data_IF_410570620585
#
_entry.id   IF_410570620585
#
_cell.length_a   1.000
_cell.length_b   1.000
_cell.length_c   1.000
_cell.angle_alpha   90.00
_cell.angle_beta   90.00
_cell.angle_gamma   90.00
#
_symmetry.space_group_name_H-M   'P 1'
#
loop_
_entity.id
_entity.type
_entity.pdbx_description
1 polymer ?
#
# COMPACT_ATOMS: atom_id res chain seq x y z
N UNK A 1 -11.21 3.12 26.11
CA UNK A 1 -11.60 4.19 25.76
C UNK A 1 -11.10 4.73 24.38
N UNK A 2 -12.19 4.54 23.54
CA UNK A 2 -12.24 5.00 22.13
C UNK A 2 -12.20 6.47 22.24
N UNK A 3 -11.18 6.84 21.33
CA UNK A 3 -11.57 8.74 21.12
C UNK A 3 -12.84 8.96 20.70
N UNK A 4 -13.26 10.21 21.04
CA UNK A 4 -14.61 10.57 19.63
C UNK A 4 -14.26 10.56 18.58
N UNK A 5 -15.22 10.36 17.58
CA UNK A 5 -14.46 10.36 16.45
C UNK A 5 -14.18 11.32 15.40
N UNK A 6 -14.01 12.56 16.30
CA UNK A 6 -13.79 13.77 15.73
C UNK A 6 -12.35 14.28 16.38
N UNK A 7 -11.56 13.29 17.02
CA UNK A 7 -10.50 13.66 17.38
C UNK A 7 -9.48 13.49 16.64
N UNK A 8 -8.62 13.87 16.12
CA UNK A 8 -7.32 13.76 15.42
C UNK A 8 -5.66 14.35 16.08
N UNK A 9 -5.16 13.28 16.48
CA UNK A 9 -3.56 13.61 17.10
C UNK A 9 -2.47 14.00 16.06
N UNK A 10 -2.63 13.89 14.54
CA UNK A 10 -2.30 14.22 13.46
C UNK A 10 -2.28 15.45 13.15
N UNK A 11 -3.71 17.00 13.93
CA UNK A 11 -3.97 17.84 13.46
C UNK A 11 -4.60 17.87 12.31
N UNK A 12 -5.10 16.95 11.84
CA UNK A 12 -5.81 16.47 10.74
C UNK A 12 -4.20 16.61 8.97
N UNK A 13 -2.86 16.70 9.60
CA UNK A 13 -2.63 16.46 8.68
C UNK A 13 -2.21 15.34 7.76
N UNK A 14 -2.18 16.02 6.69
CA UNK A 14 -2.77 14.98 4.79
C UNK A 14 -1.76 13.49 5.46
N UNK A 15 -1.98 12.46 5.07
CA UNK A 15 -0.83 11.74 4.34
C UNK A 15 -0.27 11.62 3.31
N UNK A 16 0.49 11.47 2.98
CA UNK A 16 1.90 11.76 2.19
C UNK A 16 2.98 10.40 1.82
N UNK A 17 3.00 10.76 -0.31
CA UNK A 17 3.26 9.47 -0.64
C UNK A 17 4.67 10.07 -1.37
N UNK A 18 5.62 9.88 -1.45
CA UNK A 18 6.87 10.75 -2.07
C UNK A 18 7.02 9.13 -3.37
N UNK A 19 7.26 10.15 -4.55
CA UNK A 19 7.49 9.01 -5.49
C UNK A 19 8.80 9.67 -6.26
N UNK A 20 9.52 8.82 -6.76
CA UNK A 20 10.58 9.07 -8.00
C UNK A 20 9.26 10.05 -9.20
N UNK A 21 9.86 11.34 -9.64
CA UNK A 21 9.62 11.26 -11.06
C UNK A 21 10.81 11.94 -12.33
N UNK A 22 10.32 10.67 -13.06
CA UNK A 22 11.46 11.57 -14.29
C UNK A 22 11.14 12.83 -14.55
N UNK A 23 13.14 13.22 -14.36
CA UNK A 23 12.91 14.58 -14.84
C UNK A 23 13.03 15.76 -13.54
N UNK A 24 12.76 14.77 -12.35
CA UNK A 24 12.10 15.56 -10.98
C UNK A 24 13.95 14.95 -10.32
N UNK A 25 14.56 16.18 -9.49
CA UNK A 25 16.09 16.24 -9.03
C UNK A 25 15.56 15.85 -7.63
N UNK A 26 14.09 15.36 -7.29
CA UNK A 26 14.22 14.85 -5.51
C UNK A 26 12.78 14.34 -6.20
N UNK A 27 12.35 13.63 -4.95
CA UNK A 27 10.75 12.42 -4.67
C UNK A 27 9.82 13.75 -4.29
N UNK A 28 8.67 13.33 -5.22
CA UNK A 28 7.66 14.38 -5.32
C UNK A 28 6.41 13.90 -4.16
N UNK A 29 5.55 14.75 -3.35
CA UNK A 29 4.86 14.37 -3.00
C UNK A 29 3.16 14.16 -4.26
N UNK A 30 3.08 12.96 -4.12
CA UNK A 30 1.99 12.73 -5.05
C UNK A 30 0.38 12.09 -4.91
N UNK A 31 1.03 12.05 -3.22
CA UNK A 31 -0.58 11.38 -2.67
C UNK A 31 -2.02 12.17 -2.92
N UNK A 32 -1.69 14.15 -3.34
CA UNK A 32 -2.99 14.68 -3.97
C UNK A 32 -3.19 13.94 -4.87
N UNK A 33 -2.15 13.85 -5.89
CA UNK A 33 -2.35 13.41 -7.26
C UNK A 33 -3.24 11.88 -7.37
N UNK A 34 -2.64 11.34 -6.41
CA UNK A 34 -3.16 9.45 -6.66
C UNK A 34 -4.74 9.55 -5.82
N UNK A 35 -4.99 10.74 -5.08
CA UNK A 35 -6.04 10.35 -4.03
C UNK A 35 -5.97 9.62 -2.82
N UNK A 36 -4.66 9.49 -2.86
CA UNK A 36 -4.32 8.66 -1.20
C UNK A 36 -4.17 9.51 0.08
N UNK A 37 -3.77 11.22 -0.15
CA UNK A 37 -3.80 11.98 0.79
C UNK A 37 -4.71 12.13 2.24
N UNK A 38 -5.60 11.70 2.88
CA UNK A 38 -6.41 11.23 3.99
C UNK A 38 -5.65 11.93 4.69
N UNK A 39 -6.98 12.80 5.70
CA UNK A 39 -6.59 13.93 6.99
C UNK A 39 -6.98 12.95 8.29
N UNK A 40 -7.07 11.27 8.07
CA UNK A 40 -7.27 11.01 9.22
C UNK A 40 -5.52 10.66 10.14
N UNK A 41 -5.58 10.16 10.75
CA UNK A 41 -4.54 9.60 11.92
C UNK A 41 -4.32 8.45 11.37
N UNK A 42 -3.40 8.11 10.29
CA UNK A 42 -3.47 6.75 10.04
C UNK A 42 -1.78 6.38 10.70
N UNK A 43 -1.93 4.94 11.29
CA UNK A 43 -1.03 4.26 12.47
C UNK A 43 -0.06 3.16 11.64
N UNK A 44 -0.88 2.27 10.75
CA UNK A 44 -0.54 1.04 10.22
C UNK A 44 -0.53 1.34 8.46
N UNK A 45 0.30 0.96 7.88
CA UNK A 45 0.46 0.39 6.68
C UNK A 45 0.85 -0.92 6.43
N UNK A 46 -0.28 -1.68 4.98
CA UNK A 46 0.29 -2.88 4.80
C UNK A 46 0.45 -3.15 3.18
N UNK A 47 1.02 -3.98 2.70
CA UNK A 47 1.11 -3.80 1.28
C UNK A 47 0.97 -4.99 0.60
N UNK A 48 0.16 -5.16 -0.68
CA UNK A 48 -0.45 -6.88 -0.88
C UNK A 48 -0.70 -6.71 -1.99
N UNK A 49 -0.41 -7.59 -3.22
CA UNK A 49 -1.81 -7.73 -4.10
C UNK A 49 -2.77 -8.66 -3.49
N UNK A 50 -3.92 -7.35 -3.74
CA UNK A 50 -5.44 -8.01 -3.29
C UNK A 50 -5.88 -8.95 -4.30
N UNK A 51 -6.14 -8.38 -5.26
CA UNK A 51 -6.81 -9.41 -6.17
C UNK A 51 -5.94 -9.96 -7.30
N UNK A 52 -4.93 -9.99 -6.79
CA UNK A 52 -3.77 -11.28 -7.95
C UNK A 52 -3.45 -10.87 -9.53
N UNK A 53 -3.15 -9.35 -9.59
CA UNK A 53 -3.01 -8.96 -11.02
C UNK A 53 -1.45 -8.88 -11.20
N UNK A 54 -1.10 -8.75 -9.97
CA UNK A 54 0.54 -8.80 -9.22
C UNK A 54 1.18 -7.46 -9.19
N UNK A 55 0.14 -6.62 -9.26
CA UNK A 55 0.78 -5.03 -8.88
C UNK A 55 -0.01 -5.09 -7.20
N UNK A 56 0.36 -4.29 -6.44
CA UNK A 56 1.07 -4.17 -4.80
C UNK A 56 -0.23 -2.89 -4.76
N UNK A 57 -0.99 -3.60 -4.45
CA UNK A 57 -1.86 -2.01 -3.26
C UNK A 57 -1.52 -1.72 -1.79
N UNK A 58 -1.97 -0.99 -1.32
CA UNK A 58 -2.59 -0.34 -0.48
C UNK A 58 -3.04 -0.36 0.78
N UNK A 59 -3.18 -1.23 2.01
CA UNK A 59 -4.08 -0.82 2.94
C UNK A 59 -3.13 -0.20 4.27
N UNK A 60 -4.39 0.99 4.10
CA UNK A 60 -4.08 2.06 5.61
C UNK A 60 -5.23 1.60 6.61
N UNK A 61 -4.49 1.65 8.06
CA UNK A 61 -5.27 1.66 9.29
C UNK A 61 -4.81 2.90 10.12
N UNK A 62 -6.16 3.46 10.25
CA UNK A 62 -6.20 4.97 10.83
C UNK A 62 -6.75 4.37 12.24
N UNK A 63 -6.44 5.80 13.45
CA UNK A 63 -7.52 5.40 14.90
C UNK A 63 -8.40 6.03 14.13
N UNK A 64 -8.72 6.92 13.57
CA UNK A 64 -9.81 7.94 13.36
C UNK A 64 -10.86 7.21 12.59
N UNK A 65 -12.03 7.38 12.06
CA UNK A 65 -13.00 7.17 10.78
C UNK A 65 -12.42 7.79 9.75
N UNK A 66 -12.84 7.00 8.34
CA UNK A 66 -12.93 6.00 8.32
C UNK A 66 -11.54 5.31 8.89
N UNK A 67 -11.29 3.69 9.71
CA UNK A 67 -10.59 3.05 10.25
C UNK A 67 -9.49 2.14 9.28
N UNK A 68 -10.26 2.14 8.34
CA UNK A 68 -9.43 1.06 7.43
C UNK A 68 -9.65 1.79 5.81
N UNK A 69 -8.82 2.08 4.77
CA UNK A 69 -8.54 2.13 3.73
C UNK A 69 -8.01 1.41 2.89
N UNK A 70 -8.39 0.85 1.61
CA UNK A 70 -7.34 -0.20 0.78
C UNK A 70 -7.73 1.10 -0.26
N UNK A 71 -6.24 0.99 -0.68
CA UNK A 71 -5.87 2.26 -2.68
C UNK A 71 -5.74 1.02 -3.49
N UNK A 72 -6.35 0.62 -4.56
CA UNK A 72 -5.86 -0.49 -5.34
C UNK A 72 -5.07 0.45 -6.34
N UNK A 73 -3.90 -0.21 -6.61
CA UNK A 73 -2.71 0.21 -7.78
C UNK A 73 -3.63 -0.16 -9.39
N UNK A 74 -4.68 0.20 -9.55
CA UNK A 74 -5.19 -0.40 -11.50
C UNK A 74 -3.99 0.83 -12.32
N UNK A 75 -3.16 0.97 -11.59
CA UNK A 75 -1.82 1.79 -12.87
C UNK A 75 -1.34 0.97 -13.91
N UNK A 76 -0.70 1.28 -14.92
CA UNK A 76 0.08 0.34 -15.55
C UNK A 76 1.12 -0.95 -14.80
N UNK A 77 0.67 -2.05 -15.20
CA UNK A 77 1.11 -2.65 -14.42
C UNK A 77 2.67 -2.97 -14.67
N UNK A 78 3.94 -3.25 -13.45
CA UNK A 78 4.93 -2.98 -14.14
C UNK A 78 4.89 -4.58 -14.34
N UNK A 79 6.17 -5.09 -15.32
CA UNK A 79 6.44 -6.30 -15.48
C UNK A 79 6.58 -6.95 -13.64
N UNK A 80 5.59 -8.06 -13.67
CA UNK A 80 6.10 -8.99 -12.26
C UNK A 80 6.46 -10.26 -12.51
N UNK A 81 6.45 -10.96 -11.65
CA UNK A 81 7.02 -12.47 -12.07
C UNK A 81 6.12 -13.09 -10.48
N UNK A 82 4.79 -13.88 -11.31
CA UNK A 82 4.34 -14.99 -9.78
C UNK A 82 4.56 -16.23 -9.92
N UNK A 83 5.12 -16.74 -8.75
CA UNK A 83 6.32 -17.89 -8.59
C UNK A 83 5.02 -18.80 -7.63
N UNK A 84 4.44 -19.88 -8.14
CA UNK A 84 3.36 -20.58 -7.45
C UNK A 84 3.58 -22.20 -7.26
N UNK A 85 3.88 -22.47 -6.03
CA UNK A 85 4.45 -23.79 -5.44
C UNK A 85 3.11 -24.84 -5.82
N UNK A 86 3.61 -25.89 -6.29
CA UNK A 86 2.61 -27.16 -6.26
C UNK A 86 3.57 -27.96 -5.10
N UNK A 87 2.77 -28.38 -4.25
CA UNK A 87 3.75 -29.59 -3.60
C UNK A 87 2.49 -30.52 -3.58
N UNK A 88 2.75 -32.12 -3.56
CA UNK A 88 2.66 -32.97 -3.23
C UNK A 88 2.93 -33.20 -1.95
N UNK A 89 2.08 -34.07 -1.02
CA UNK A 89 2.40 -34.39 0.47
C UNK A 89 3.74 -34.73 0.72
N UNK A 90 4.66 -35.43 -0.44
CA UNK A 90 6.08 -35.76 -0.20
C UNK A 90 6.92 -35.05 -0.46
N UNK A 91 6.83 -33.30 -1.45
CA UNK A 91 8.25 -32.70 -1.74
C UNK A 91 8.20 -31.74 -0.77
N UNK A 92 9.35 -31.65 0.19
CA UNK A 92 9.79 -30.70 0.73
C UNK A 92 11.30 -30.06 0.21
N UNK A 93 10.65 -28.57 -0.30
CA UNK A 93 12.07 -27.62 -1.05
C UNK A 93 11.52 -27.16 -2.08
N UNK A 94 11.30 -26.07 -2.64
CA UNK A 94 12.34 -25.42 -4.08
C UNK A 94 12.80 -24.35 -3.36
N UNK A 95 13.93 -23.86 -4.74
CA UNK A 95 14.50 -22.70 -4.93
C UNK A 95 13.99 -22.51 -6.40
N UNK A 96 13.94 -20.99 -6.46
CA UNK A 96 13.50 -20.17 -7.85
C UNK A 96 14.47 -19.18 -7.98
N UNK A 97 15.75 -18.96 -8.59
CA UNK A 97 16.66 -18.58 -9.18
C UNK A 97 15.84 -17.26 -10.37
N UNK A 98 15.44 -16.00 -9.84
CA UNK A 98 15.45 -15.45 -11.26
C UNK A 98 16.93 -14.28 -11.37
N UNK A 99 16.98 -14.54 -12.90
CA UNK A 99 18.25 -14.02 -13.24
C UNK A 99 18.70 -12.02 -12.99
#
# INVERSE_FOLDING_TARGET
MSAPENMSFSGRERDRLFMEVPGEPRYVDVAPILGVDSITDSRALAIADLDGDGDLDLVLRAYNTPKLRIYRNDGPSAPSVEVRFQTTQQAAGAWVEVP
#
